data_IF_625910658355
#
_entry.id   IF_625910658355
#
_cell.length_a   1.000
_cell.length_b   1.000
_cell.length_c   1.000
_cell.angle_alpha   90.00
_cell.angle_beta   90.00
_cell.angle_gamma   90.00
#
_symmetry.space_group_name_H-M   'P 1'
#
loop_
_entity.id
_entity.type
_entity.pdbx_description
1 polymer ?
#
# COMPACT_ATOMS: atom_id res chain seq x y z
N UNK A 1 15.03 18.56 7.85
CA UNK A 1 13.53 19.59 6.67
C UNK A 1 12.39 18.54 6.54
N UNK A 2 12.23 17.86 5.91
CA UNK A 2 11.30 16.91 5.52
C UNK A 2 10.73 16.75 6.59
N UNK A 3 11.21 15.56 7.52
CA UNK A 3 10.42 15.17 8.88
C UNK A 3 9.62 16.15 9.77
N UNK A 4 10.21 17.39 9.37
CA UNK A 4 9.61 18.27 10.66
C UNK A 4 8.56 18.82 9.91
N UNK A 5 8.38 18.98 8.64
CA UNK A 5 7.01 19.45 7.78
C UNK A 5 6.00 18.01 7.59
N UNK A 6 6.27 17.06 8.18
CA UNK A 6 5.93 15.65 8.07
C UNK A 6 4.96 15.09 9.50
N UNK A 7 5.91 15.96 10.70
CA UNK A 7 5.19 15.81 11.77
C UNK A 7 3.75 17.05 11.61
N UNK A 8 4.41 18.05 11.13
CA UNK A 8 3.28 18.91 10.82
C UNK A 8 2.09 19.00 10.38
N UNK A 9 2.17 17.99 8.85
CA UNK A 9 1.15 17.43 8.09
C UNK A 9 -0.16 17.67 9.17
N UNK A 10 -1.27 17.79 8.37
CA UNK A 10 -2.52 17.31 8.62
C UNK A 10 -2.86 16.30 9.12
N UNK A 11 -3.34 16.29 10.13
CA UNK A 11 -4.02 14.18 10.25
C UNK A 11 -5.21 13.81 9.00
N UNK A 12 -5.50 14.58 8.23
CA UNK A 12 -6.40 14.31 7.08
C UNK A 12 -5.85 14.30 5.89
N UNK A 13 -4.61 14.69 5.63
CA UNK A 13 -3.75 13.94 4.68
C UNK A 13 -3.09 12.49 5.20
N UNK A 14 -2.22 12.70 6.46
CA UNK A 14 -2.11 10.97 6.55
C UNK A 14 -3.45 9.88 6.52
N UNK A 15 -4.25 10.41 6.72
CA UNK A 15 -5.56 9.43 6.50
C UNK A 15 -5.63 9.37 5.16
N UNK A 16 -5.41 10.21 4.59
CA UNK A 16 -5.88 9.99 2.83
C UNK A 16 -4.54 9.28 2.41
N UNK A 17 -3.69 9.13 2.69
CA UNK A 17 -2.39 8.48 2.36
C UNK A 17 -1.98 7.14 2.82
N UNK A 18 -3.17 6.90 4.19
CA UNK A 18 -3.20 5.46 4.35
C UNK A 18 -4.61 4.24 3.46
N UNK A 19 -5.59 5.73 3.83
CA UNK A 19 -6.50 4.98 2.27
C UNK A 19 -5.96 4.68 1.13
N UNK A 20 -5.03 5.67 0.49
CA UNK A 20 -4.74 5.11 -0.70
C UNK A 20 -3.87 3.96 -0.80
N UNK A 21 -3.45 3.74 0.01
CA UNK A 21 -2.58 2.30 0.47
C UNK A 21 -3.45 1.26 0.51
N UNK A 22 -4.30 1.28 1.23
CA UNK A 22 -5.47 0.32 1.19
C UNK A 22 -6.09 -0.01 0.07
N UNK A 23 -6.71 1.11 -0.33
CA UNK A 23 -7.39 0.88 -1.42
C UNK A 23 -6.52 0.64 -2.82
N UNK A 24 -5.41 0.99 -3.02
CA UNK A 24 -4.40 0.58 -4.02
C UNK A 24 -4.06 -1.31 -3.78
N UNK A 25 -3.59 -1.30 -2.62
CA UNK A 25 -3.21 -2.49 -2.34
C UNK A 25 -4.29 -3.41 -2.36
N UNK A 26 -5.55 -3.69 -2.07
CA UNK A 26 -6.90 -4.40 -2.17
C UNK A 26 -7.10 -4.45 -3.82
N UNK A 27 -7.01 -3.23 -4.53
CA UNK A 27 -7.56 -3.39 -6.19
C UNK A 27 -5.94 -4.29 -6.80
N UNK A 28 -4.64 -4.25 -6.08
CA UNK A 28 -3.79 -4.47 -7.06
C UNK A 28 -3.98 -6.58 -6.78
N UNK A 29 -3.95 -6.82 -5.28
CA UNK A 29 -4.26 -8.09 -4.98
C UNK A 29 -5.44 -8.80 -5.61
N UNK A 30 -6.79 -8.01 -5.80
CA UNK A 30 -7.77 -8.34 -6.31
C UNK A 30 -7.55 -8.98 -8.14
N UNK A 31 -6.94 -7.56 -9.03
CA UNK A 31 -6.59 -7.49 -9.93
C UNK A 31 -5.77 -8.71 -9.99
N UNK A 32 -4.58 -9.08 -9.88
CA UNK A 32 -3.27 -9.95 -9.75
C UNK A 32 -3.99 -11.36 -9.61
N UNK A 33 -5.24 -11.83 -8.28
CA UNK A 33 -6.29 -13.51 -8.29
C UNK A 33 -6.79 -13.23 -9.29
N UNK A 34 -7.20 -12.09 -10.25
CA UNK A 34 -7.75 -11.94 -11.36
C UNK A 34 -7.73 -12.56 -12.41
N UNK A 35 -5.96 -12.11 -12.30
CA UNK A 35 -5.29 -12.39 -13.88
C UNK A 35 -4.40 -13.98 -13.79
N UNK A 36 -4.38 -14.46 -12.88
CA UNK A 36 -3.86 -15.66 -12.72
C UNK A 36 -5.35 -17.06 -12.47
N UNK A 37 -6.03 -16.52 -12.52
CA UNK A 37 -7.57 -17.44 -12.88
C UNK A 37 -8.12 -18.09 -11.16
N UNK A 38 -7.76 -16.27 -10.22
CA UNK A 38 -8.01 -17.41 -8.64
C UNK A 38 -9.09 -16.68 -8.21
N UNK A 39 -10.07 -17.91 -7.50
CA UNK A 39 -11.07 -16.65 -6.91
C UNK A 39 -10.63 -15.87 -5.97
N UNK A 40 -11.13 -14.97 -6.39
CA UNK A 40 -11.21 -13.84 -4.99
C UNK A 40 -10.96 -14.37 -3.16
N UNK A 41 -9.40 -14.18 -2.84
CA UNK A 41 -9.72 -14.73 -1.27
C UNK A 41 -9.06 -13.67 -0.62
N UNK A 42 -9.80 -13.24 0.27
CA UNK A 42 -9.76 -12.02 1.44
C UNK A 42 -8.53 -11.68 2.14
N UNK A 43 -8.12 -13.25 2.30
CA UNK A 43 -6.97 -13.09 3.46
C UNK A 43 -5.50 -12.62 2.78
N UNK A 44 -5.49 -13.30 1.79
CA UNK A 44 -4.45 -12.85 0.40
C UNK A 44 -4.50 -11.42 0.68
N UNK A 45 -5.93 -10.52 -0.20
CA UNK A 45 -6.19 -9.18 0.05
C UNK A 45 -5.50 -8.46 1.21
N UNK A 46 -5.90 -9.03 2.64
CA UNK A 46 -5.81 -8.45 3.41
C UNK A 46 -4.22 -8.38 3.80
N UNK A 47 -3.41 -9.58 3.90
CA UNK A 47 -1.66 -9.49 3.81
C UNK A 47 -1.06 -8.91 2.77
N UNK A 48 -1.75 -8.44 1.59
CA UNK A 48 -1.35 -7.67 1.16
C UNK A 48 -1.67 -6.08 1.32
N UNK A 49 -2.69 -5.78 1.98
CA UNK A 49 -2.74 -4.98 2.91
C UNK A 49 -1.45 -4.55 3.84
N UNK A 50 -1.39 -5.13 4.57
CA UNK A 50 -0.17 -5.82 5.72
C UNK A 50 1.42 -5.28 5.11
N UNK A 51 1.41 -5.96 3.73
CA UNK A 51 2.52 -5.67 3.23
C UNK A 51 2.69 -4.51 2.83
N UNK A 52 1.80 -3.97 1.91
CA UNK A 52 1.75 -2.68 1.22
C UNK A 52 2.18 -1.22 2.27
N UNK A 53 1.87 -1.41 3.69
CA UNK A 53 1.42 -0.91 5.24
C UNK A 53 2.88 -0.91 5.26
N UNK A 54 3.57 -2.18 6.07
CA UNK A 54 5.28 -2.16 6.49
C UNK A 54 5.68 -1.34 4.73
N UNK A 55 5.86 -1.55 3.81
CA UNK A 55 6.56 -0.98 2.61
C UNK A 55 6.55 0.68 2.49
N UNK A 56 5.21 0.99 2.71
CA UNK A 56 4.89 2.21 3.22
C UNK A 56 5.67 3.27 3.90
N UNK A 57 5.59 2.46 5.05
CA UNK A 57 6.13 2.87 5.91
C UNK A 57 7.33 2.64 5.69
N UNK A 58 8.27 1.64 5.71
CA UNK A 58 10.16 1.87 4.92
C UNK A 58 10.51 3.39 3.89
N UNK A 59 9.31 3.41 2.77
CA UNK A 59 9.60 4.47 1.64
C UNK A 59 9.20 6.19 2.55
N UNK A 60 8.24 5.65 3.48
CA UNK A 60 8.38 7.29 4.54
C UNK A 60 9.12 7.17 5.82
N UNK A 61 9.73 6.21 5.93
CA UNK A 61 11.05 6.74 6.47
C UNK A 61 12.67 7.50 5.77
N UNK A 62 12.28 7.16 4.13
CA UNK A 62 13.49 7.45 3.62
C UNK A 62 13.66 8.30 2.66
N UNK A 63 12.41 8.20 1.53
CA UNK A 63 12.41 9.02 0.59
C UNK A 63 11.01 10.25 0.56
N UNK A 64 10.25 10.36 1.57
CA UNK A 64 9.48 11.71 1.33
C UNK A 64 7.81 11.22 1.58
N UNK A 65 6.98 11.97 2.16
CA UNK A 65 5.13 11.34 2.33
C UNK A 65 4.86 12.14 1.18
N UNK A 66 4.99 11.05 0.06
CA UNK A 66 3.96 11.63 -1.13
C UNK A 66 2.71 10.84 -1.44
N UNK A 67 1.61 11.69 -2.17
CA UNK A 67 0.76 10.78 -3.16
C UNK A 67 1.44 9.49 -3.79
N UNK A 68 2.53 9.72 -4.52
CA UNK A 68 3.21 8.74 -5.73
C UNK A 68 3.59 7.73 -4.65
N UNK A 69 4.09 7.56 -3.10
CA UNK A 69 4.78 6.66 -2.66
C UNK A 69 3.44 6.10 -2.12
N UNK A 70 2.29 6.54 -1.87
CA UNK A 70 1.61 5.69 -1.25
C UNK A 70 0.65 5.18 -2.15
N UNK A 71 0.88 5.14 -3.41
CA UNK A 71 -0.13 4.59 -4.57
C UNK A 71 1.07 3.52 -4.92
N UNK A 72 2.49 4.13 -5.33
CA UNK A 72 3.79 2.78 -5.86
C UNK A 72 3.53 1.70 -4.03
N UNK A 73 3.58 2.27 -3.32
CA UNK A 73 3.73 1.34 -1.73
C UNK A 73 2.45 -0.12 -1.76
N UNK A 74 1.00 0.48 -2.11
CA UNK A 74 0.14 0.34 -2.61
C UNK A 74 0.29 -1.13 -3.26
N UNK A 75 0.21 -0.46 -4.49
CA UNK A 75 0.41 -1.35 -5.83
C UNK A 75 1.55 -2.76 -5.97
N UNK A 76 2.67 -1.97 -5.39
CA UNK A 76 3.80 -3.13 -5.23
C UNK A 76 3.43 -4.19 -3.96
N UNK A 77 3.47 -3.92 -3.23
CA UNK A 77 3.13 -4.67 -1.69
C UNK A 77 1.62 -6.01 -2.06
N UNK A 78 0.61 -5.01 -2.89
CA UNK A 78 -0.82 -5.90 -3.63
C UNK A 78 -0.39 -6.80 -4.17
N UNK A 79 0.55 -6.60 -5.43
CA UNK A 79 1.22 -7.77 -6.55
C UNK A 79 1.65 -8.41 -5.78
N UNK A 80 3.32 -7.94 -4.90
CA UNK A 80 4.71 -8.77 -4.52
C UNK A 80 3.94 -9.68 -3.50
N UNK A 81 3.25 -9.54 -2.81
CA UNK A 81 2.58 -10.66 -1.80
C UNK A 81 1.68 -11.33 -2.49
N UNK A 82 0.75 -11.08 -3.17
CA UNK A 82 -0.62 -12.29 -3.57
C UNK A 82 0.43 -12.74 -4.75
N UNK A 83 2.05 -12.82 -5.52
CA UNK A 83 2.61 -13.43 -6.15
C UNK A 83 2.84 -14.40 -5.50
N UNK A 84 3.66 -14.06 -4.00
CA UNK A 84 4.44 -15.03 -3.74
C UNK A 84 3.30 -16.05 -2.61
N UNK A 85 1.89 -15.81 -2.33
CA UNK A 85 1.29 -17.01 -1.63
C UNK A 85 0.22 -17.80 -2.67
N UNK A 86 0.57 -17.11 -3.95
CA UNK A 86 -0.39 -17.73 -5.07
C UNK A 86 0.52 -18.44 -5.64
#
# INVERSE_FOLDING_TARGET
MLWEEMIASPLSEKLLYICLVICFSGMASCYYQHMIHLPFNKDIAFGAILISGGIFLFLFATFWWSLASAVLSGVLGGILFTRKVT
#
